data_IF_523952108044
#
_entry.id   IF_523952108044
#
_cell.length_a   1.000
_cell.length_b   1.000
_cell.length_c   1.000
_cell.angle_alpha   90.00
_cell.angle_beta   90.00
_cell.angle_gamma   90.00
#
_symmetry.space_group_name_H-M   'P 1'
#
loop_
_entity.id
_entity.type
_entity.pdbx_description
1 polymer ?
#
# COMPACT_ATOMS: atom_id res chain seq x y z
N UNK A 1 -26.74 7.25 -18.30
CA UNK A 1 -25.59 8.05 -18.50
C UNK A 1 -24.66 8.19 -17.52
N UNK A 2 -25.08 8.61 -16.59
CA UNK A 2 -24.18 8.93 -15.61
C UNK A 2 -22.77 8.05 -15.25
N UNK A 3 -23.45 6.45 -15.11
CA UNK A 3 -23.06 5.46 -14.73
C UNK A 3 -21.82 4.83 -16.24
N UNK A 4 -22.68 5.24 -17.29
CA UNK A 4 -21.86 5.11 -18.49
C UNK A 4 -20.14 5.67 -18.43
N UNK A 5 -20.63 6.83 -18.00
CA UNK A 5 -19.20 8.17 -18.39
C UNK A 5 -17.98 7.63 -17.08
N UNK A 6 -18.67 6.85 -16.09
CA UNK A 6 -18.25 6.75 -15.02
C UNK A 6 -16.82 5.81 -15.28
N UNK A 7 -17.57 4.36 -15.70
CA UNK A 7 -17.16 3.42 -16.01
C UNK A 7 -15.95 3.64 -17.15
N UNK A 8 -16.38 4.57 -18.11
CA UNK A 8 -15.35 5.06 -19.22
C UNK A 8 -14.07 5.84 -18.92
N UNK A 9 -14.64 6.56 -18.03
CA UNK A 9 -13.58 7.38 -17.27
C UNK A 9 -12.55 6.52 -16.42
N UNK A 10 -12.82 5.54 -15.56
CA UNK A 10 -12.11 4.81 -14.55
C UNK A 10 -11.44 3.88 -15.96
N UNK A 11 -11.90 3.10 -16.83
CA UNK A 11 -11.10 2.10 -17.78
C UNK A 11 -9.94 3.39 -18.89
N UNK A 12 -10.23 4.37 -19.31
CA UNK A 12 -8.93 5.33 -19.90
C UNK A 12 -7.98 5.85 -18.91
N UNK A 13 -8.48 5.94 -17.55
CA UNK A 13 -7.08 5.90 -16.39
C UNK A 13 -6.42 5.13 -16.11
N UNK A 14 -7.14 3.79 -16.53
CA UNK A 14 -6.41 2.61 -16.21
C UNK A 14 -5.71 2.56 -17.20
N UNK A 15 -6.27 2.49 -18.53
CA UNK A 15 -5.48 1.97 -20.35
C UNK A 15 -4.44 3.12 -19.65
N UNK A 16 -4.33 4.42 -19.31
CA UNK A 16 -2.79 4.97 -19.50
C UNK A 16 -2.07 4.80 -18.04
N UNK A 17 -2.58 4.77 -16.70
CA UNK A 17 -1.80 3.96 -15.92
C UNK A 17 -0.65 2.98 -16.71
N UNK A 18 -1.76 1.46 -16.60
CA UNK A 18 -1.00 0.67 -17.17
C UNK A 18 -0.18 0.52 -18.52
N UNK A 19 -0.31 1.94 -19.63
CA UNK A 19 0.43 2.44 -20.56
C UNK A 19 2.23 3.01 -19.82
N UNK A 20 1.54 3.78 -19.12
CA UNK A 20 3.25 4.53 -18.11
C UNK A 20 3.59 3.20 -17.81
N UNK A 21 3.28 2.32 -16.96
CA UNK A 21 3.71 1.41 -15.99
C UNK A 21 4.79 0.37 -16.97
N UNK A 22 4.07 -0.08 -18.25
CA UNK A 22 4.77 -0.67 -19.05
C UNK A 22 6.21 -0.64 -19.23
N UNK A 23 6.49 1.13 -19.41
CA UNK A 23 7.30 1.70 -19.76
C UNK A 23 8.76 1.27 -18.46
N UNK A 24 7.90 1.43 -17.03
CA UNK A 24 9.42 1.13 -16.46
C UNK A 24 9.49 -0.65 -16.08
N UNK A 25 8.44 -1.52 -16.20
CA UNK A 25 8.10 -2.66 -16.12
C UNK A 25 9.43 -3.29 -17.67
N UNK A 26 9.30 -2.97 -18.41
CA UNK A 26 10.37 -3.03 -19.49
C UNK A 26 12.27 -2.35 -19.22
N UNK A 27 12.18 -1.62 -18.37
CA UNK A 27 13.70 -1.19 -17.69
C UNK A 27 13.56 -1.91 -16.28
N UNK A 28 12.97 -2.84 -15.91
CA UNK A 28 12.89 -3.77 -14.95
C UNK A 28 12.48 -3.06 -13.75
N UNK A 29 11.31 -3.64 -13.19
CA UNK A 29 10.68 -3.39 -11.48
C UNK A 29 10.68 -4.36 -10.83
N UNK A 30 12.20 -3.99 -9.91
CA UNK A 30 12.24 -4.73 -9.10
C UNK A 30 10.60 -5.34 -7.75
N UNK A 31 10.56 -4.23 -7.79
CA UNK A 31 9.38 -4.30 -6.84
C UNK A 31 8.44 -5.33 -7.30
N UNK A 32 7.91 -5.33 -8.72
CA UNK A 32 7.20 -6.16 -9.39
C UNK A 32 7.46 -7.91 -9.65
N UNK A 33 8.89 -7.62 -9.70
CA UNK A 33 9.44 -9.48 -9.48
C UNK A 33 9.37 -9.93 -7.54
N UNK A 34 9.34 -9.10 -6.74
CA UNK A 34 9.27 -9.35 -4.92
C UNK A 34 7.80 -9.60 -5.31
N UNK A 35 6.63 -8.53 -5.78
CA UNK A 35 5.61 -8.96 -5.11
C UNK A 35 4.75 -10.11 -5.03
N UNK A 36 4.57 -10.24 -6.08
CA UNK A 36 4.27 -12.48 -6.72
C UNK A 36 5.02 -13.08 -5.75
N UNK A 37 6.18 -12.77 -4.92
CA UNK A 37 6.59 -14.02 -4.60
C UNK A 37 6.56 -14.17 -3.18
N UNK A 38 5.42 -12.85 -2.83
CA UNK A 38 4.85 -12.75 -0.98
C UNK A 38 3.58 -13.33 -0.90
N UNK A 39 3.17 -13.79 -0.11
CA UNK A 39 1.51 -14.25 0.27
C UNK A 39 1.06 -13.30 1.10
N UNK A 40 0.86 -11.97 0.61
CA UNK A 40 0.57 -11.10 1.39
C UNK A 40 -0.80 -11.36 1.87
N UNK A 41 -1.44 -11.94 2.02
CA UNK A 41 -3.14 -12.28 2.36
C UNK A 41 -2.92 -13.30 3.50
N UNK A 42 -1.60 -13.97 3.98
CA UNK A 42 -1.05 -14.12 4.92
C UNK A 42 -0.93 -12.90 6.20
N UNK A 43 -0.42 -12.13 5.67
CA UNK A 43 -0.34 -10.83 7.12
C UNK A 43 -1.76 -10.54 7.46
N UNK A 44 -2.60 -10.28 6.72
CA UNK A 44 -4.01 -9.61 6.87
C UNK A 44 -4.89 -9.98 7.82
N UNK A 45 -4.78 -11.75 8.48
CA UNK A 45 -5.32 -12.12 9.75
C UNK A 45 -4.45 -11.32 10.86
N UNK A 46 -3.14 -11.50 10.57
CA UNK A 46 -2.14 -10.91 11.86
C UNK A 46 -2.44 -9.39 12.37
N UNK A 47 -2.22 -8.01 11.42
CA UNK A 47 -2.26 -6.97 11.26
C UNK A 47 -3.82 -6.76 11.49
N UNK A 48 -5.16 -7.50 11.22
CA UNK A 48 -6.37 -7.09 11.40
C UNK A 48 -6.52 -7.20 13.10
N UNK A 49 -5.92 -7.94 13.90
CA UNK A 49 -6.42 -8.47 15.15
C UNK A 49 -5.65 -6.69 15.97
N UNK A 50 -4.65 -5.67 15.27
CA UNK A 50 -3.85 -4.71 16.00
C UNK A 50 -4.49 -3.79 15.43
N UNK A 51 -5.40 -3.59 13.90
CA UNK A 51 -5.56 -2.34 12.88
C UNK A 51 -6.97 -2.20 12.93
N UNK A 52 -7.97 -3.09 13.46
CA UNK A 52 -9.46 -2.96 13.73
C UNK A 52 -9.85 -1.50 14.73
N UNK A 53 -9.85 -0.82 13.74
CA UNK A 53 -10.59 0.75 14.13
C UNK A 53 -12.12 0.51 14.12
N UNK A 54 -12.81 -0.66 14.90
CA UNK A 54 -14.14 -0.55 15.28
C UNK A 54 -14.20 0.15 16.23
N UNK A 55 -13.76 1.34 16.88
CA UNK A 55 -14.28 2.01 17.28
C UNK A 55 -15.79 2.76 17.10
N UNK A 56 -16.38 3.21 18.09
CA UNK A 56 -18.45 3.49 18.06
C UNK A 56 -17.62 5.07 17.42
N UNK A 57 -17.04 6.38 17.67
CA UNK A 57 -17.00 7.35 17.09
C UNK A 57 -16.72 7.35 15.67
N UNK A 58 -16.22 6.36 15.04
CA UNK A 58 -16.74 6.83 13.33
C UNK A 58 -15.24 7.32 12.97
N UNK A 59 -14.26 6.82 12.67
CA UNK A 59 -12.91 7.32 11.73
C UNK A 59 -12.95 7.31 10.24
N UNK A 60 -11.76 7.77 9.72
CA UNK A 60 -11.37 7.89 8.53
C UNK A 60 -11.32 6.45 8.06
N UNK A 61 -11.63 5.76 6.93
CA UNK A 61 -11.81 4.49 6.40
C UNK A 61 -10.68 3.77 6.80
N UNK A 62 -10.62 2.68 6.98
CA UNK A 62 -9.15 1.67 7.08
C UNK A 62 -8.40 1.73 5.68
N UNK A 63 -7.58 2.64 5.78
CA UNK A 63 -6.24 1.89 4.52
C UNK A 63 -6.45 0.71 4.36
N UNK A 64 -6.37 -0.08 3.04
CA UNK A 64 -6.14 -2.00 3.10
C UNK A 64 -4.72 -2.13 4.03
N UNK A 65 -5.17 -3.44 4.79
CA UNK A 65 -3.91 -3.49 5.71
C UNK A 65 -2.75 -3.96 5.06
N UNK A 66 -2.83 -4.54 4.04
CA UNK A 66 -1.82 -5.17 3.05
C UNK A 66 -1.34 -3.74 2.32
N UNK A 67 -1.47 -2.56 1.87
CA UNK A 67 -1.89 -1.38 1.99
C UNK A 67 -0.21 -1.11 2.21
N UNK A 68 -1.00 -0.80 3.90
CA UNK A 68 -0.10 -0.34 4.72
C UNK A 68 1.14 -1.28 5.57
N UNK A 69 1.27 -2.96 5.15
CA UNK A 69 2.24 -3.71 5.39
C UNK A 69 4.01 -2.99 4.16
N UNK A 70 2.78 -3.03 3.15
CA UNK A 70 3.91 -2.71 1.66
C UNK A 70 4.06 -1.66 1.81
N UNK A 71 3.68 -0.26 2.47
CA UNK A 71 4.52 1.01 2.90
C UNK A 71 5.72 0.93 3.67
N UNK A 72 5.29 0.28 4.53
CA UNK A 72 6.68 -0.09 5.83
C UNK A 72 7.70 -0.77 4.79
N UNK A 73 7.94 -1.82 3.60
CA UNK A 73 8.16 -2.39 3.18
C UNK A 73 9.34 -1.52 1.96
N UNK A 74 8.38 -0.55 1.61
CA UNK A 74 9.16 0.04 1.01
C UNK A 74 9.99 1.30 1.56
N UNK A 75 9.40 1.66 2.91
CA UNK A 75 10.68 2.46 3.75
C UNK A 75 11.43 2.30 4.73
N UNK A 76 11.55 0.24 4.73
CA UNK A 76 12.92 -0.29 5.22
C UNK A 76 13.69 -0.63 3.90
N UNK A 77 12.91 -0.66 2.85
CA UNK A 77 13.99 -1.08 1.65
C UNK A 77 14.63 -0.05 1.00
N UNK A 78 14.01 0.89 1.02
CA UNK A 78 14.43 2.62 0.44
C UNK A 78 15.31 3.45 1.46
N UNK A 79 15.13 2.94 2.73
CA UNK A 79 15.85 3.87 4.06
C UNK A 79 14.72 5.82 4.14
N UNK A 80 13.49 5.46 3.99
CA UNK A 80 12.42 6.11 3.79
C UNK A 80 11.70 6.80 5.07
N UNK A 81 12.02 8.06 5.24
CA UNK A 81 10.76 8.96 6.73
C UNK A 81 8.95 8.06 6.34
N UNK A 82 8.46 9.02 7.19
CA UNK A 82 7.31 9.14 6.52
C UNK A 82 6.67 9.77 5.66
N UNK A 83 7.63 10.73 5.37
CA UNK A 83 6.97 11.84 4.80
C UNK A 83 7.56 11.49 3.55
N UNK A 84 8.87 11.16 3.15
CA UNK A 84 9.42 10.61 2.09
C UNK A 84 8.68 9.33 1.70
N UNK A 85 8.39 8.14 2.20
CA UNK A 85 7.10 6.90 1.86
C UNK A 85 6.25 7.50 1.24
N UNK A 86 5.34 8.66 2.24
CA UNK A 86 4.38 9.06 1.31
C UNK A 86 4.57 9.82 -0.30
N UNK A 87 5.54 10.77 -0.14
CA UNK A 87 5.67 11.74 -1.66
C UNK A 87 6.03 10.53 -2.67
N UNK A 88 6.72 9.74 -2.70
CA UNK A 88 7.76 8.85 -3.00
C UNK A 88 6.31 7.80 -3.83
N UNK A 89 5.48 7.53 -2.94
CA UNK A 89 4.48 6.68 -3.33
C UNK A 89 3.40 7.26 -4.66
N UNK A 90 3.59 9.03 -3.98
CA UNK A 90 2.71 9.38 -4.92
C UNK A 90 2.93 9.80 -6.68
N UNK A 91 4.67 9.57 -6.23
CA UNK A 91 5.14 10.11 -7.43
C UNK A 91 6.42 8.89 -8.24
N UNK A 92 5.72 7.82 -7.79
CA UNK A 92 6.71 6.80 -8.76
C UNK A 92 5.88 5.66 -8.91
N UNK A 93 5.45 5.49 -9.97
CA UNK A 93 4.28 4.75 -10.55
C UNK A 93 4.60 2.86 -10.47
N UNK A 94 5.98 2.50 -10.09
CA UNK A 94 6.48 1.48 -9.62
C UNK A 94 5.94 1.01 -8.14
N UNK A 95 5.93 2.41 -7.64
CA UNK A 95 5.73 2.13 -5.94
C UNK A 95 3.98 2.28 -6.11
N UNK A 96 3.31 2.76 -6.69
CA UNK A 96 2.13 2.77 -6.79
C UNK A 96 1.74 1.54 -7.30
N UNK A 97 2.45 0.95 -8.38
CA UNK A 97 1.91 -0.72 -9.04
C UNK A 97 2.11 -1.36 -7.28
N UNK A 98 3.09 -1.33 -6.43
CA UNK A 98 3.69 -2.22 -5.72
C UNK A 98 2.47 -2.02 -4.72
N UNK A 99 1.49 -1.03 -4.39
CA UNK A 99 0.54 -0.93 -3.33
C UNK A 99 -0.57 -1.27 -3.69
N UNK A 100 -0.71 -1.97 -5.62
CA UNK A 100 -1.93 -2.14 -6.29
C UNK A 100 -2.78 -0.74 -6.28
N UNK A 101 -2.43 0.15 -6.69
CA UNK A 101 -2.93 1.56 -7.36
C UNK A 101 -3.77 1.28 -6.47
N UNK A 102 -4.10 1.75 -4.56
CA UNK A 102 -4.43 2.85 -3.99
C UNK A 102 -5.32 3.47 -4.57
N UNK A 103 -6.85 4.34 -4.38
CA UNK A 103 -7.03 4.88 -4.41
C UNK A 103 -6.78 6.27 -4.02
N UNK A 104 -6.09 5.91 -3.00
CA UNK A 104 -5.21 7.19 -1.90
C UNK A 104 -3.95 6.75 -1.68
N UNK A 105 -3.05 6.96 -1.25
CA UNK A 105 -1.55 6.26 -0.87
C UNK A 105 -2.09 7.47 0.53
N UNK A 106 -1.89 6.13 1.98
CA UNK A 106 -1.64 6.55 3.28
C UNK A 106 -0.81 7.98 3.19
N UNK A 107 -1.30 8.61 4.25
CA UNK A 107 -0.37 9.84 4.46
C UNK A 107 0.78 9.78 5.75
N UNK A 108 1.38 10.26 5.91
CA UNK A 108 2.84 10.23 6.97
C UNK A 108 2.00 10.02 7.98
N UNK A 109 0.70 10.39 8.79
CA UNK A 109 0.52 9.86 9.97
C UNK A 109 -0.27 8.84 10.43
N UNK A 110 -0.79 8.44 9.03
CA UNK A 110 -1.74 7.05 8.72
C UNK A 110 0.05 6.16 9.15
N UNK A 111 0.77 6.27 8.40
CA UNK A 111 2.06 5.57 8.25
C UNK A 111 2.47 5.33 9.77
N UNK A 112 2.29 6.50 10.47
CA UNK A 112 3.20 6.40 11.56
C UNK A 112 2.56 5.92 12.85
N UNK A 113 1.28 6.31 12.81
CA UNK A 113 0.02 5.27 13.66
C UNK A 113 0.23 4.18 13.26
N UNK A 114 0.15 3.73 11.97
CA UNK A 114 0.15 1.71 11.75
C UNK A 114 1.89 1.52 12.32
N UNK A 115 3.00 2.13 12.49
CA UNK A 115 3.95 1.39 12.92
C UNK A 115 3.83 1.45 14.65
N UNK A 116 3.35 2.69 15.18
CA UNK A 116 3.12 2.86 16.87
C UNK A 116 1.95 1.50 17.00
N UNK A 117 1.41 1.07 16.57
CA UNK A 117 0.42 0.05 16.62
C UNK A 117 0.98 -1.51 16.32
N UNK A 118 2.00 -1.46 15.57
CA UNK A 118 2.58 -2.63 15.11
C UNK A 118 3.83 -2.82 16.47
N UNK A 119 4.51 -1.83 17.34
CA UNK A 119 5.22 -2.03 18.30
C UNK A 119 4.10 -2.26 19.72
N UNK A 120 3.33 -1.40 19.99
CA UNK A 120 2.77 -1.93 21.14
C UNK A 120 2.32 -3.11 20.92
N UNK A 121 1.67 -4.06 19.89
CA UNK A 121 1.70 -5.22 19.38
C UNK A 121 2.14 -6.29 19.72
N UNK A 122 3.58 -5.92 19.53
CA UNK A 122 5.07 -7.02 19.54
C UNK A 122 4.34 -7.67 18.27
N UNK A 123 3.99 -7.19 17.55
CA UNK A 123 3.63 -7.90 16.12
C UNK A 123 4.71 -8.21 14.95
N UNK A 124 5.72 -7.12 14.87
CA UNK A 124 7.33 -6.87 14.54
C UNK A 124 7.83 -8.46 14.51
N UNK A 125 7.77 -9.63 15.47
CA UNK A 125 8.47 -10.53 15.42
C UNK A 125 7.22 -11.30 14.95
N UNK A 126 6.29 -11.45 14.73
CA UNK A 126 5.61 -12.27 13.86
C UNK A 126 4.97 -12.26 12.61
N UNK A 127 5.76 -10.76 11.46
CA UNK A 127 5.46 -10.14 10.93
C UNK A 127 6.97 -10.93 10.27
N UNK A 128 8.30 -10.71 10.75
CA UNK A 128 9.35 -11.70 10.17
C UNK A 128 9.55 -13.31 10.31
N UNK A 129 8.74 -13.28 11.11
CA UNK A 129 8.83 -15.10 11.08
C UNK A 129 8.02 -15.69 9.57
N UNK A 130 7.29 -14.99 8.97
CA UNK A 130 6.24 -15.15 8.02
C UNK A 130 6.95 -14.70 6.45
N UNK A 131 8.09 -13.83 6.31
CA UNK A 131 8.59 -12.92 5.54
C UNK A 131 9.80 -14.02 5.03
#
# INVERSE_FOLDING_TARGET
>A
MILYIFNSMYDLNNYFINKQYAKVEELGDRLADIDPLIDWEVFRPIIKSMYDNQSEKGGRPNNDEIVMLKMLVLQTSYGLSDFEAQKQANDRISFLKFLGFPDKVPDQSTIWLFREKMIENQIDDAIWEEL
#
